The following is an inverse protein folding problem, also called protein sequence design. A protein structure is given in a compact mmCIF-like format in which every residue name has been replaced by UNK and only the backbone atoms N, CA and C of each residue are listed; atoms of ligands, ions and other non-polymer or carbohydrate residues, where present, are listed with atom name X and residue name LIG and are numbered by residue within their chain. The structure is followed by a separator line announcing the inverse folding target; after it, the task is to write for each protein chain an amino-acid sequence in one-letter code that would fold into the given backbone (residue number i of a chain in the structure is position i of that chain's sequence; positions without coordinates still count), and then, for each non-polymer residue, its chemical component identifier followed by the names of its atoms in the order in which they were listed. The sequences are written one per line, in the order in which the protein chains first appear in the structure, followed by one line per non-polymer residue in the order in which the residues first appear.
data_IF_125279357668
#
_entry.id   IF_125279357668
#
_cell.length_a   1.000
_cell.length_b   1.000
_cell.length_c   1.000
_cell.angle_alpha   90.00
_cell.angle_beta   90.00
_cell.angle_gamma   90.00
#
_symmetry.space_group_name_H-M   'P 1'
#
loop_
_entity.id
_entity.type
_entity.pdbx_description
1 polymer ?
#
# COMPACT_ATOMS: atom_id res chain seq x y z
N UNK A 1 30.10 7.98 12.08
CA UNK A 1 29.66 7.80 11.34
C UNK A 1 28.10 7.36 11.22
N UNK A 2 26.95 8.46 12.02
CA UNK A 2 25.62 8.05 11.61
C UNK A 2 25.29 7.23 10.99
N UNK A 3 25.08 6.14 10.15
CA UNK A 3 24.27 5.14 9.57
C UNK A 3 22.38 5.56 9.64
N UNK A 4 22.30 6.77 8.42
CA UNK A 4 20.66 6.84 8.62
C UNK A 4 20.04 5.34 8.37
N UNK A 5 19.04 5.33 9.07
CA UNK A 5 18.21 4.75 9.56
C UNK A 5 16.79 5.10 7.96
N UNK A 6 17.72 4.54 6.77
CA UNK A 6 16.32 4.36 5.29
C UNK A 6 15.35 4.05 6.60
N UNK A 7 14.62 4.66 7.20
CA UNK A 7 12.86 4.08 7.49
C UNK A 7 12.68 3.86 5.90
N UNK A 8 11.70 3.10 5.95
CA UNK A 8 10.72 3.12 4.58
C UNK A 8 9.15 3.67 5.26
N UNK A 9 9.26 4.43 6.28
CA UNK A 9 8.23 5.48 6.58
C UNK A 9 8.06 6.60 6.40
N UNK A 10 8.32 7.12 5.12
CA UNK A 10 8.02 8.24 4.54
C UNK A 10 7.35 8.38 3.46
N UNK A 11 6.82 7.50 3.22
CA UNK A 11 5.36 7.86 1.89
C UNK A 11 4.40 7.73 2.55
N UNK A 12 3.74 8.87 3.36
CA UNK A 12 2.31 9.26 3.41
C UNK A 12 1.50 9.31 2.23
N UNK A 13 0.42 8.15 1.86
CA UNK A 13 -0.13 7.87 1.49
C UNK A 13 -1.40 8.42 1.87
N UNK A 14 -2.34 8.99 1.08
CA UNK A 14 -3.62 9.87 1.24
C UNK A 14 -4.79 9.13 0.49
N UNK A 15 -6.02 8.49 0.94
CA UNK A 15 -6.84 7.91 0.35
C UNK A 15 -7.82 8.79 -0.33
N UNK A 16 -8.35 8.74 -1.46
CA UNK A 16 -9.58 9.49 -2.05
C UNK A 16 -10.61 9.46 -0.98
N UNK A 17 -11.65 10.39 -0.79
CA UNK A 17 -12.61 10.30 -0.18
C UNK A 17 -13.79 9.64 0.03
N UNK A 18 -13.75 8.62 1.16
CA UNK A 18 -14.87 7.20 0.77
C UNK A 18 -16.01 7.76 0.55
N UNK A 19 -17.24 7.71 -0.32
CA UNK A 19 -18.37 7.78 -0.11
C UNK A 19 -19.03 6.86 0.08
N UNK A 20 -19.37 7.52 1.56
CA UNK A 20 -20.68 6.19 2.21
C UNK A 20 -22.31 6.23 1.32
N UNK A 21 -22.57 5.41 1.34
CA UNK A 21 -24.15 5.38 1.01
C UNK A 21 -24.76 3.62 2.16
N UNK A 22 -25.53 4.12 2.42
CA UNK A 22 -25.93 2.77 3.35
C UNK A 22 -26.58 1.40 2.87
N UNK A 23 -25.84 0.65 2.98
CA UNK A 23 -26.27 -1.02 2.96
C UNK A 23 -25.08 -1.86 4.00
N UNK A 24 -25.13 -2.83 4.79
CA UNK A 24 -24.39 -3.67 5.01
C UNK A 24 -23.97 -4.84 4.20
N UNK A 25 -22.52 -4.98 3.75
CA UNK A 25 -22.33 -5.52 2.89
C UNK A 25 -20.89 -5.99 2.54
N UNK A 26 -20.21 -5.14 3.90
CA UNK A 26 -18.68 -5.52 3.94
C UNK A 26 -18.44 -6.79 4.86
N UNK A 27 -18.14 -7.70 4.21
CA UNK A 27 -17.71 -9.36 5.10
C UNK A 27 -16.26 -9.35 5.80
N UNK A 28 -15.71 -8.45 5.45
CA UNK A 28 -14.59 -8.82 5.61
C UNK A 28 -13.73 -7.52 6.29
N UNK A 29 -12.66 -7.74 7.19
CA UNK A 29 -11.27 -7.01 7.51
C UNK A 29 -10.24 -6.98 7.24
N UNK A 30 -9.38 -5.96 7.37
CA UNK A 30 -7.90 -6.06 7.19
C UNK A 30 -7.21 -6.05 8.37
N UNK A 31 -6.32 -7.27 8.56
CA UNK A 31 -5.63 -7.56 9.63
C UNK A 31 -4.14 -8.13 9.46
N UNK A 32 -2.56 -6.58 9.59
CA UNK A 32 -1.71 -7.48 9.32
C UNK A 32 -0.93 -8.09 10.09
N UNK A 33 -0.42 -9.25 9.37
CA UNK A 33 0.49 -10.47 9.97
C UNK A 33 1.54 -10.48 10.59
N UNK A 34 2.29 -10.76 11.41
CA UNK A 34 3.91 -10.40 11.58
C UNK A 34 4.59 -10.86 10.32
N UNK A 35 4.69 -11.50 9.42
CA UNK A 35 5.02 -11.91 8.33
C UNK A 35 4.05 -12.32 7.05
N UNK A 36 4.77 -11.73 5.79
CA UNK A 36 4.25 -11.58 4.75
C UNK A 36 5.02 -12.35 3.88
N UNK A 37 4.34 -13.29 2.41
CA UNK A 37 5.29 -14.22 1.62
C UNK A 37 6.19 -15.25 1.99
N UNK A 38 5.51 -15.96 3.00
CA UNK A 38 6.08 -17.16 3.79
C UNK A 38 7.64 -16.55 4.48
N UNK A 39 7.32 -15.42 5.08
CA UNK A 39 8.42 -14.66 6.30
C UNK A 39 9.40 -14.04 5.15
N UNK A 40 9.24 -13.89 4.07
CA UNK A 40 10.15 -12.71 3.23
C UNK A 40 10.11 -11.07 3.88
N UNK A 41 8.97 -10.90 4.40
CA UNK A 41 8.60 -9.80 4.87
C UNK A 41 8.22 -9.76 6.20
N UNK A 42 8.81 -9.38 7.09
CA UNK A 42 8.85 -8.85 8.40
C UNK A 42 7.98 -7.74 9.10
N UNK A 43 6.91 -7.44 9.64
CA UNK A 43 6.26 -6.25 10.16
C UNK A 43 7.07 -5.78 11.12
N UNK A 44 7.48 -4.38 10.71
CA UNK A 44 7.79 -3.52 11.57
C UNK A 44 6.64 -2.98 12.69
N UNK A 45 7.08 -3.36 14.27
CA UNK A 45 6.48 -2.78 15.24
C UNK A 45 6.63 -1.44 15.40
N UNK A 46 5.95 -0.73 16.55
CA UNK A 46 6.23 0.64 16.90
C UNK A 46 7.02 1.38 16.21
N UNK A 47 6.49 1.78 15.13
CA UNK A 47 6.80 3.13 14.20
C UNK A 47 5.62 4.00 14.24
N UNK A 48 6.19 5.52 14.84
CA UNK A 48 5.19 6.57 15.00
C UNK A 48 4.79 6.83 13.78
N UNK A 49 5.13 6.52 12.37
CA UNK A 49 4.90 7.52 11.54
C UNK A 49 4.10 6.40 10.71
N UNK A 50 3.77 5.09 10.86
CA UNK A 50 2.73 4.48 10.60
C UNK A 50 1.35 4.86 11.48
N UNK A 51 1.46 5.05 12.62
CA UNK A 51 0.42 5.60 13.32
C UNK A 51 0.07 6.63 13.26
N UNK A 52 0.99 7.97 12.73
CA UNK A 52 0.06 9.13 12.19
C UNK A 52 -0.21 9.32 11.08
N UNK A 53 -0.06 7.84 10.30
CA UNK A 53 -0.44 7.97 8.83
C UNK A 53 -1.81 7.24 9.01
N UNK A 54 -2.14 6.12 9.84
CA UNK A 54 -2.64 5.24 9.97
C UNK A 54 -3.83 6.38 10.82
N UNK A 55 -4.05 7.41 11.72
CA UNK A 55 -4.69 8.45 12.40
C UNK A 55 -5.34 9.69 11.23
N UNK A 56 -4.20 9.76 10.47
CA UNK A 56 -4.67 10.44 9.22
C UNK A 56 -5.41 9.85 7.85
N UNK A 57 -5.25 8.94 7.99
CA UNK A 57 -6.30 8.03 7.15
C UNK A 57 -7.31 8.06 7.28
N UNK A 58 -7.52 8.05 9.14
CA UNK A 58 -8.66 7.70 9.54
C UNK A 58 -9.58 9.19 9.95
N UNK A 59 -8.80 9.87 9.91
CA UNK A 59 -9.72 11.58 9.74
C UNK A 59 -10.63 11.70 8.38
N UNK A 60 -9.95 11.40 7.38
CA UNK A 60 -10.72 11.19 5.78
C UNK A 60 -11.75 9.92 5.50
N UNK A 61 -11.68 9.26 6.57
CA UNK A 61 -12.93 7.74 6.64
C UNK A 61 -14.40 7.94 7.42
N UNK A 62 -15.33 7.75 6.46
CA UNK A 62 -16.38 7.80 7.18
C UNK A 62 -16.38 7.16 8.53
N UNK A 63 -17.68 7.67 9.13
CA UNK A 63 -17.43 7.11 10.83
C UNK A 63 -17.59 5.37 10.86
N UNK A 64 -18.39 4.30 9.82
CA UNK A 64 -17.62 3.07 9.69
C UNK A 64 -17.00 2.35 8.80
N UNK A 65 -15.68 3.27 8.79
CA UNK A 65 -14.36 2.90 8.00
C UNK A 65 -13.53 3.01 9.21
N UNK A 66 -12.45 2.25 9.04
CA UNK A 66 -11.41 1.48 10.11
C UNK A 66 -10.38 1.53 9.12
N UNK A 67 -8.99 2.55 9.25
CA UNK A 67 -8.01 2.63 8.45
C UNK A 67 -6.98 1.86 9.20
N UNK A 68 -5.90 0.93 8.16
CA UNK A 68 -5.08 -0.31 8.70
C UNK A 68 -3.53 0.41 7.75
N UNK A 69 -2.93 0.62 8.45
CA UNK A 69 -1.00 1.00 7.87
C UNK A 69 -0.30 0.18 8.45
N UNK A 70 0.41 -0.58 7.90
CA UNK A 70 1.76 -1.52 8.26
C UNK A 70 2.60 -1.05 7.37
N UNK A 71 3.88 -1.11 7.64
CA UNK A 71 4.84 -1.84 7.25
C UNK A 71 5.53 -2.80 7.48
N UNK A 72 6.75 -3.62 6.44
CA UNK A 72 7.07 -4.54 6.22
C UNK A 72 8.96 -4.58 5.76
N UNK A 73 9.76 -4.75 6.37
CA UNK A 73 11.00 -5.11 6.09
C UNK A 73 11.43 -6.48 5.02
N UNK A 74 11.97 -6.04 4.36
CA UNK A 74 12.55 -7.21 3.40
C UNK A 74 13.46 -7.71 4.17
N UNK A 75 13.67 -9.23 4.11
CA UNK A 75 14.65 -10.10 4.58
C UNK A 75 14.72 -10.30 6.54
N UNK A 76 15.03 -11.12 6.96
CA UNK A 76 15.03 -11.77 8.01
C UNK A 76 15.71 -11.29 9.45
N UNK A 77 16.47 -10.14 8.32
CA UNK A 77 17.84 -9.37 9.27
C UNK A 77 17.94 -8.24 10.05
N UNK A 78 16.78 -7.41 9.36
CA UNK A 78 16.70 -6.01 9.54
C UNK A 78 17.48 -5.09 8.90
N UNK A 79 18.35 -5.75 8.08
CA UNK A 79 19.11 -4.68 6.94
C UNK A 79 18.34 -3.33 6.24
N UNK A 80 18.30 -2.45 6.64
CA UNK A 80 17.86 -1.21 6.39
C UNK A 80 18.28 -0.84 4.78
N UNK A 81 18.58 -1.62 4.03
CA UNK A 81 19.27 -1.92 2.54
C UNK A 81 18.21 -2.71 2.04
N UNK A 82 17.77 -4.36 2.16
CA UNK A 82 16.76 -4.69 1.25
C UNK A 82 15.39 -4.10 0.77
N UNK A 83 14.90 -2.58 1.30
CA UNK A 83 14.02 -2.46 1.01
C UNK A 83 12.98 -3.39 1.51
N UNK A 84 11.36 -2.96 1.43
CA UNK A 84 9.94 -3.25 2.25
C UNK A 84 8.83 -3.15 1.42
N UNK A 85 7.97 -2.94 2.01
CA UNK A 85 6.57 -3.60 1.82
C UNK A 85 5.98 -1.83 2.79
N UNK A 86 5.11 -1.33 2.07
CA UNK A 86 4.13 -0.26 3.25
C UNK A 86 2.92 -1.15 2.33
N UNK A 87 1.25 -1.18 3.30
CA UNK A 87 0.92 -1.24 3.02
C UNK A 87 -0.57 0.08 3.94
N UNK A 88 -1.59 0.50 2.98
CA UNK A 88 -2.01 1.54 3.66
C UNK A 88 -3.37 1.25 3.35
N UNK A 89 -4.94 1.14 3.81
CA UNK A 89 -6.24 0.34 3.38
C UNK A 89 -6.77 0.69 4.44
N UNK A 90 -7.97 0.87 4.17
CA UNK A 90 -9.28 0.61 5.31
C UNK A 90 -9.99 -0.48 5.09
N UNK A 91 -10.61 -0.83 5.81
CA UNK A 91 -12.10 -1.56 5.75
C UNK A 91 -13.56 -1.00 6.44
N UNK A 92 -14.69 -1.26 5.32
CA UNK A 92 -15.83 -0.77 6.13
C UNK A 92 -17.12 -1.26 5.39
N UNK A 93 -17.94 -1.00 4.84
CA UNK A 93 -19.08 -0.76 4.16
C UNK A 93 -19.05 0.16 2.85
N UNK A 94 -18.28 -0.51 1.71
CA UNK A 94 -17.97 0.48 0.42
C UNK A 94 -18.80 0.18 -0.58
N UNK A 95 -19.56 1.51 -1.03
CA UNK A 95 -20.52 1.97 -2.12
C UNK A 95 -20.41 2.34 -3.20
N UNK A 96 -19.01 2.61 -3.76
CA UNK A 96 -18.30 3.01 -4.36
C UNK A 96 -17.49 2.20 -5.49
N UNK A 97 -17.47 2.55 -6.75
CA UNK A 97 -16.91 1.88 -8.02
C UNK A 97 -15.59 1.13 -7.59
N UNK A 98 -15.03 -0.33 -7.75
CA UNK A 98 -14.35 -0.54 -7.10
C UNK A 98 -12.93 0.04 -8.15
N UNK A 99 -13.04 0.57 -9.36
CA UNK A 99 -12.18 0.81 -10.53
C UNK A 99 -12.09 2.50 -9.76
N UNK A 100 -13.07 3.07 -9.00
CA UNK A 100 -12.74 4.84 -8.99
C UNK A 100 -11.74 4.65 -7.82
N UNK A 101 -12.26 3.84 -7.07
CA UNK A 101 -11.45 3.73 -5.62
C UNK A 101 -10.21 3.51 -5.77
N UNK A 102 -9.92 2.15 -6.78
CA UNK A 102 -8.42 2.36 -6.58
C UNK A 102 -7.36 3.17 -7.76
N UNK A 103 -8.04 3.94 -8.37
CA UNK A 103 -7.51 5.27 -9.37
C UNK A 103 -7.48 6.30 -8.06
N UNK A 104 -8.47 6.60 -7.60
CA UNK A 104 -8.16 7.68 -6.36
C UNK A 104 -7.11 7.35 -5.20
N UNK A 105 -7.42 5.65 -4.84
CA UNK A 105 -6.04 5.45 -3.82
C UNK A 105 -4.27 5.89 -4.47
N UNK A 106 -4.74 5.73 -5.80
CA UNK A 106 -3.09 5.39 -6.88
C UNK A 106 -3.10 7.19 -6.87
N UNK A 107 -3.88 8.00 -7.29
CA UNK A 107 -3.62 9.40 -7.38
C UNK A 107 -3.31 10.26 -6.26
N UNK A 108 -3.84 9.73 -5.16
CA UNK A 108 -3.68 9.95 -3.54
C UNK A 108 -2.08 9.94 -3.25
N UNK A 109 -1.39 9.05 -4.09
CA UNK A 109 0.46 8.32 -3.93
C UNK A 109 1.15 9.50 -4.45
N UNK A 110 0.40 9.77 -5.72
CA UNK A 110 1.25 10.68 -6.97
C UNK A 110 1.33 11.92 -6.65
N UNK A 111 0.50 12.66 -5.18
CA UNK A 111 0.45 13.95 -5.36
C UNK A 111 1.09 13.72 -3.80
N UNK A 112 1.63 13.05 -3.49
CA UNK A 112 2.44 13.20 -1.95
C UNK A 112 3.42 14.13 -2.83
N UNK A 113 4.03 14.77 -1.66
CA UNK A 113 5.68 16.01 -1.53
C UNK A 113 6.51 15.34 -1.92
N UNK A 114 7.13 14.12 -2.20
CA UNK A 114 8.29 13.23 -2.38
C UNK A 114 7.24 12.43 -3.90
N UNK A 115 6.65 12.58 -4.51
CA UNK A 115 6.12 10.75 -5.24
C UNK A 115 6.27 11.64 -6.86
N UNK A 116 6.14 10.99 -7.61
CA UNK A 116 5.55 11.46 -8.87
C UNK A 116 5.36 10.15 -9.67
N UNK A 117 3.93 10.36 -9.99
CA UNK A 117 3.34 8.80 -10.91
C UNK A 117 4.53 8.63 -12.54
N UNK A 118 4.67 7.65 -13.07
CA UNK A 118 5.19 7.24 -14.04
C UNK A 118 4.64 6.38 -14.70
N UNK A 119 4.27 7.13 -16.10
CA UNK A 119 3.80 5.80 -17.03
C UNK A 119 2.35 6.11 -16.85
N UNK A 120 1.11 5.05 -18.01
CA UNK A 120 0.21 4.94 -17.33
C UNK A 120 -0.21 3.57 -16.31
N UNK A 121 -1.24 3.87 -16.01
CA UNK A 121 -1.75 3.15 -15.24
C UNK A 121 -1.71 1.71 -15.60
N UNK A 122 -1.78 0.59 -15.01
CA UNK A 122 -2.00 -1.00 -15.79
C UNK A 122 -2.83 -2.16 -14.54
N UNK A 123 -4.18 -2.13 -15.56
CA UNK A 123 -4.67 -2.99 -14.90
C UNK A 123 -4.71 -4.48 -14.87
N UNK A 124 -5.26 -5.52 -13.44
CA UNK A 124 -4.01 -7.42 -13.78
C UNK A 124 -5.07 -7.56 -12.71
N UNK A 125 -5.67 -8.92 -13.14
CA UNK A 125 -6.66 -9.46 -12.46
C UNK A 125 -5.28 -11.05 -12.34
N UNK A 126 -5.45 -11.27 -10.53
CA UNK A 126 -4.69 -11.68 -10.05
C UNK A 126 -5.20 -12.80 -9.15
N UNK A 127 -5.34 -13.72 -8.85
CA UNK A 127 -5.97 -15.32 -7.94
C UNK A 127 -7.73 -14.10 -7.68
N UNK A 128 -8.18 -14.06 -8.93
CA UNK A 128 -9.54 -13.70 -8.86
C UNK A 128 -9.27 -11.93 -8.13
N UNK A 129 -8.59 -11.14 -8.15
CA UNK A 129 -8.32 -9.70 -7.58
C UNK A 129 -8.23 -9.16 -8.61
N UNK A 130 -8.83 -8.05 -8.86
CA UNK A 130 -8.89 -6.82 -9.68
C UNK A 130 -7.61 -5.96 -9.30
N UNK A 131 -7.09 -5.05 -9.62
CA UNK A 131 -6.00 -4.38 -9.25
C UNK A 131 -5.54 -3.48 -10.45
N UNK A 132 -5.09 -2.10 -9.72
CA UNK A 132 -4.72 -1.19 -10.78
C UNK A 132 -3.68 -0.93 -10.08
N UNK A 133 -2.53 -1.01 -11.21
CA UNK A 133 -0.99 -0.99 -10.77
C UNK A 133 -0.51 -0.10 -11.22
N UNK A 134 0.45 1.03 -10.66
CA UNK A 134 1.50 1.76 -11.10
C UNK A 134 2.67 2.07 -10.61
N UNK A 135 3.49 2.86 -11.66
CA UNK A 135 4.83 3.07 -11.40
C UNK A 135 5.17 4.44 -10.75
N UNK A 136 5.59 4.44 -9.25
CA UNK A 136 5.79 6.21 -8.75
C UNK A 136 7.42 6.32 -8.77
N UNK A 137 8.15 6.97 -8.81
CA UNK A 137 9.08 7.75 -9.03
C UNK A 137 9.32 8.58 -7.25
N UNK A 138 10.18 8.17 -6.44
CA UNK A 138 10.12 8.36 -4.99
C UNK A 138 11.33 9.27 -5.02
N UNK A 139 11.62 10.41 -4.25
CA UNK A 139 12.38 11.10 -4.00
C UNK A 139 13.08 11.59 -2.40
N UNK A 140 13.55 10.86 -1.85
CA UNK A 140 13.55 11.16 0.13
C UNK A 140 15.27 11.21 -0.39
N UNK A 141 15.39 11.94 0.86
CA UNK A 141 17.45 12.31 1.10
C UNK A 141 18.19 12.47 0.08
N UNK A 142 17.71 12.35 -0.73
CA UNK A 142 18.84 12.93 -2.06
C UNK A 142 19.48 11.60 -2.72
N UNK A 143 18.32 10.11 -2.78
CA UNK A 143 18.29 9.20 -3.14
C UNK A 143 17.12 9.02 -4.15
N UNK A 144 16.43 8.68 -5.39
CA UNK A 144 15.39 8.65 -6.20
C UNK A 144 15.60 7.06 -6.40
N UNK A 145 14.06 6.46 -5.92
CA UNK A 145 14.17 5.07 -6.42
C UNK A 145 12.61 4.87 -7.10
N UNK A 146 12.52 4.23 -8.08
CA UNK A 146 11.12 3.82 -9.03
C UNK A 146 10.33 2.23 -7.95
N UNK A 147 9.47 2.54 -7.78
CA UNK A 147 8.87 1.98 -6.47
C UNK A 147 6.78 1.50 -7.37
N UNK A 148 7.33 0.21 -7.40
CA UNK A 148 5.81 0.04 -7.73
C UNK A 148 4.58 -0.08 -6.85
N UNK A 149 3.83 0.59 -7.22
CA UNK A 149 2.13 0.19 -6.63
C UNK A 149 1.05 -0.41 -7.02
N UNK A 150 0.30 -1.41 -6.36
CA UNK A 150 -1.36 -1.79 -7.11
C UNK A 150 -2.30 -1.63 -5.86
N UNK A 151 -3.61 -1.13 -6.25
CA UNK A 151 -4.14 -1.21 -5.37
C UNK A 151 -5.45 -2.37 -5.46
N UNK A 152 -5.90 -2.24 -4.58
CA UNK A 152 -7.01 -3.44 -5.18
C UNK A 152 -8.25 -2.64 -3.96
N UNK A 153 -10.06 -2.72 -4.52
CA UNK A 153 -10.56 -2.15 -3.57
C UNK A 153 -12.02 -3.32 -3.77
N UNK A 154 -12.96 -3.45 -3.16
CA UNK A 154 -14.25 -4.33 -3.00
C UNK A 154 -15.42 -3.77 -2.05
N UNK A 155 -15.94 -4.05 -1.87
CA UNK A 155 -17.51 -3.83 -1.12
C UNK A 155 -16.74 -3.67 0.24
N UNK A 156 -15.99 -4.77 0.67
CA UNK A 156 -15.34 -4.81 2.07
C UNK A 156 -13.88 -4.15 3.06
N UNK A 157 -13.32 -3.99 1.88
CA UNK A 157 -11.41 -3.65 1.64
C UNK A 157 -11.08 -3.04 0.70
N UNK A 158 -10.13 -2.08 1.04
CA UNK A 158 -9.40 -1.51 -0.09
C UNK A 158 -8.30 -0.88 0.62
N UNK A 159 -7.15 -1.12 0.15
CA UNK A 159 -6.16 -0.80 0.20
C UNK A 159 -4.97 -1.27 -1.18
N UNK A 160 -3.66 0.05 -0.82
CA UNK A 160 -2.52 -0.12 -1.64
C UNK A 160 -1.46 -0.67 -1.11
N UNK A 161 -0.24 -1.12 -1.88
CA UNK A 161 0.76 -1.64 -1.97
C UNK A 161 1.74 -1.39 -2.49
N UNK A 162 2.78 -0.57 -1.60
CA UNK A 162 3.76 0.04 -2.46
C UNK A 162 5.20 -1.10 -1.84
N UNK A 163 6.20 -1.09 -2.85
CA UNK A 163 7.69 -1.96 -2.25
C UNK A 163 8.12 -0.36 -2.93
N UNK A 164 9.33 -0.52 -2.12
CA UNK A 164 10.50 0.59 -2.16
C UNK A 164 11.61 -0.48 -2.20
N UNK A 165 12.94 -0.42 -2.57
CA UNK A 165 14.01 -0.68 -2.75
C UNK A 165 14.57 0.02 -3.41
N UNK A 166 16.11 0.11 -2.73
CA UNK A 166 17.08 1.08 -3.09
C UNK A 166 17.81 1.06 -4.64
N UNK A 167 17.61 -0.15 -4.90
CA UNK A 167 18.27 -1.09 -5.76
C UNK A 167 17.35 -0.58 -7.04
N UNK A 168 16.27 -0.45 -6.84
CA UNK A 168 15.08 0.37 -8.40
C UNK A 168 15.47 1.81 -8.48
N UNK A 169 16.95 1.51 -9.54
CA UNK A 169 17.33 2.92 -9.86
C UNK A 169 16.43 3.84 -11.04
N UNK A 170 15.50 3.12 -11.78
CA UNK A 170 15.66 2.64 -12.90
C UNK A 170 14.30 2.46 -13.16
N UNK A 171 13.38 2.72 -13.85
CA UNK A 171 11.67 2.18 -14.55
C UNK A 171 11.75 0.42 -15.13
N UNK A 172 12.39 0.32 -16.15
CA UNK A 172 12.69 -0.59 -16.75
C UNK A 172 13.39 -1.82 -15.68
N UNK A 173 13.69 -1.91 -14.86
CA UNK A 173 14.32 -2.57 -14.23
C UNK A 173 12.69 -3.81 -13.40
N UNK A 174 11.69 -3.09 -13.03
CA UNK A 174 10.44 -3.21 -12.28
C UNK A 174 9.05 -3.86 -12.90
N UNK A 175 8.79 -5.11 -13.23
CA UNK A 175 7.01 -5.84 -13.04
C UNK A 175 6.61 -5.51 -12.39
N UNK A 176 5.48 -4.89 -13.19
CA UNK A 176 4.39 -4.35 -12.28
C UNK A 176 3.26 -5.21 -12.70
N UNK A 177 3.44 -6.98 -13.71
CA UNK A 177 2.64 -7.89 -13.72
C UNK A 177 3.31 -8.71 -12.20
N UNK A 178 4.58 -9.20 -12.38
CA UNK A 178 4.98 -9.72 -11.07
C UNK A 178 4.39 -8.82 -9.61
N UNK A 179 4.70 -7.95 -9.54
CA UNK A 179 3.97 -7.04 -8.17
C UNK A 179 2.70 -7.37 -8.25
N UNK A 180 1.97 -7.02 -9.02
CA UNK A 180 0.59 -7.29 -8.74
C UNK A 180 -0.06 -8.91 -8.40
N UNK A 181 0.86 -9.91 -8.97
CA UNK A 181 0.87 -11.02 -8.41
C UNK A 181 1.15 -10.97 -6.73
N UNK A 182 2.45 -10.50 -6.37
CA UNK A 182 2.61 -9.54 -4.86
C UNK A 182 1.70 -9.97 -4.32
N UNK A 183 0.97 -8.60 -4.77
CA UNK A 183 0.06 -7.82 -4.04
C UNK A 183 -1.53 -8.98 -3.87
N UNK A 184 -2.16 -9.24 -5.02
CA UNK A 184 -2.91 -10.67 -4.77
C UNK A 184 -3.37 -10.99 -3.44
N UNK A 185 -1.79 -11.86 -3.68
CA UNK A 185 -0.79 -12.69 -2.03
C UNK A 185 -1.11 -11.93 -1.01
N UNK A 186 -0.65 -10.23 -0.88
CA UNK A 186 -1.19 -9.85 -0.03
C UNK A 186 -2.63 -10.08 0.69
N UNK A 187 -3.07 -9.09 -0.42
CA UNK A 187 -4.66 -9.25 -0.28
C UNK A 187 -5.70 -10.33 0.33
N UNK A 188 -5.07 -11.98 -0.03
CA UNK A 188 -5.54 -13.09 0.64
C UNK A 188 -4.96 -13.02 2.19
N UNK A 189 -3.69 -12.65 2.28
CA UNK A 189 -2.87 -12.99 3.43
C UNK A 189 -3.53 -11.49 4.77
N UNK A 190 -3.52 -10.25 4.66
CA UNK A 190 -4.24 -9.39 5.21
C UNK A 190 -5.94 -9.50 5.85
N UNK A 191 -6.65 -9.70 4.36
CA UNK A 191 -8.23 -9.81 4.37
C UNK A 191 -8.35 -11.03 5.25
N UNK A 192 -9.18 -11.01 6.33
CA UNK A 192 -10.53 -12.01 6.95
C UNK A 192 -11.30 -11.83 7.19
N UNK A 193 -12.11 -12.40 7.78
CA UNK A 193 -13.91 -12.43 7.79
C UNK A 193 -14.02 -11.18 9.24
N UNK A 194 -14.95 -10.21 9.20
CA UNK A 194 -15.67 -9.77 10.24
C UNK A 194 -15.86 -10.49 11.44
#
# INVERSE_FOLDING_TARGET
MLGSLVVVGGALFGIGALVSASKPHGTEKIRFPATLESGSYSRVDDNAQVTEQERQLQDELPADGVAKVATYSAGSSGSPTAGGLAVSGAYGDIDASSSEMRDDMLDGMGQSQNGRVVGERKEFTRGGVELSCQLTHLSQGGASVYAPACAWADESTMAVVLEVDIANTAPGSIDLEEFAGLTSRVKDKVTVPK
#
